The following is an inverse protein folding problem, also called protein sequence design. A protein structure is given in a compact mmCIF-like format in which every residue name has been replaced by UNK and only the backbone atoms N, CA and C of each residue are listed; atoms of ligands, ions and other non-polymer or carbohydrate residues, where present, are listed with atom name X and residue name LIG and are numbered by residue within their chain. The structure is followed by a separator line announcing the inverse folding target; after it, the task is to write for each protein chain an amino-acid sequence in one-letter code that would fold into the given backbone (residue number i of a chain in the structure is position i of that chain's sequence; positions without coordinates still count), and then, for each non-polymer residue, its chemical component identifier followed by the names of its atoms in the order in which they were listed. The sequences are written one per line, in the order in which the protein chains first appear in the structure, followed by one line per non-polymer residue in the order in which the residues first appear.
data_IF_401776760180
#
_entry.id   IF_401776760180
#
_cell.length_a   1.000
_cell.length_b   1.000
_cell.length_c   1.000
_cell.angle_alpha   90.00
_cell.angle_beta   90.00
_cell.angle_gamma   90.00
#
_symmetry.space_group_name_H-M   'P 1'
#
loop_
_entity.id
_entity.type
_entity.pdbx_description
1 polymer ?
#
# COMPACT_ATOMS: atom_id res chain seq x y z
N UNK A 1 -9.60 3.74 -5.44
CA UNK A 1 -8.74 4.99 -6.36
C UNK A 1 -9.80 5.12 -7.42
N UNK A 2 -11.12 5.72 -6.94
CA UNK A 2 -11.95 5.91 -7.77
C UNK A 2 -12.23 7.05 -9.08
N UNK A 3 -11.46 8.21 -8.69
CA UNK A 3 -11.78 9.87 -8.84
C UNK A 3 -10.50 9.59 -10.06
N UNK A 4 -11.05 10.02 -11.46
CA UNK A 4 -10.09 9.89 -12.63
C UNK A 4 -9.42 10.96 -12.76
N UNK A 5 -10.10 11.91 -12.18
CA UNK A 5 -9.21 13.89 -12.37
C UNK A 5 -8.54 13.36 -11.37
N UNK A 6 -7.90 12.38 -9.91
CA UNK A 6 -6.88 11.98 -9.43
C UNK A 6 -6.44 10.76 -9.41
N UNK A 7 -6.08 10.30 -10.40
CA UNK A 7 -5.92 8.47 -10.18
C UNK A 7 -5.24 8.15 -8.97
N UNK A 8 -4.13 8.75 -8.64
CA UNK A 8 -3.89 8.26 -7.18
C UNK A 8 -3.87 9.49 -5.86
N UNK A 9 -4.91 9.95 -6.35
CA UNK A 9 -5.30 11.17 -4.93
C UNK A 9 -4.30 12.27 -5.16
N UNK A 10 -3.58 11.98 -4.38
CA UNK A 10 -2.11 12.84 -3.65
C UNK A 10 -1.20 11.95 -3.41
N UNK A 11 -1.05 11.02 -3.38
CA UNK A 11 -0.31 10.04 -3.30
C UNK A 11 0.64 10.00 -4.63
N UNK A 12 2.22 9.86 -4.55
CA UNK A 12 3.08 9.88 -5.74
C UNK A 12 4.05 8.65 -5.54
N UNK A 13 4.19 8.02 -6.63
CA UNK A 13 5.04 6.81 -7.11
C UNK A 13 6.67 7.58 -6.61
N UNK A 14 7.84 7.22 -6.29
CA UNK A 14 9.17 7.95 -6.49
C UNK A 14 9.42 7.02 -7.29
N UNK A 15 10.40 8.34 -8.44
CA UNK A 15 11.05 7.06 -9.71
C UNK A 15 12.18 6.85 -8.69
N UNK A 16 12.50 5.36 -8.25
CA UNK A 16 13.66 5.24 -7.64
C UNK A 16 14.36 4.22 -9.15
N UNK A 17 15.91 4.52 -9.33
CA UNK A 17 16.13 3.23 -9.77
C UNK A 17 16.03 1.93 -9.40
N UNK A 18 15.79 1.08 -10.04
CA UNK A 18 15.08 -0.26 -10.32
C UNK A 18 13.62 -0.12 -9.25
N UNK A 19 13.10 1.07 -9.32
CA UNK A 19 11.19 0.91 -8.67
C UNK A 19 10.73 0.08 -9.98
N UNK A 20 9.97 -0.22 -9.80
CA UNK A 20 8.50 -1.03 -10.27
C UNK A 20 7.60 0.34 -10.05
N UNK A 21 6.02 0.11 -10.65
CA UNK A 21 5.19 1.19 -10.29
C UNK A 21 3.73 0.29 -9.87
N UNK A 22 2.67 0.77 -9.51
CA UNK A 22 1.71 0.69 -9.15
C UNK A 22 0.59 0.82 -10.45
N UNK A 23 -0.47 -0.29 -10.70
CA UNK A 23 -0.84 0.31 -11.66
C UNK A 23 -2.57 0.44 -11.61
N UNK A 24 -2.52 1.07 -11.94
CA UNK A 24 -4.47 1.26 -11.86
C UNK A 24 -5.33 0.87 -12.72
N UNK A 25 -6.14 0.09 -11.72
CA UNK A 25 -7.50 -0.74 -12.93
C UNK A 25 -8.49 -1.30 -12.75
N UNK A 26 -9.60 -1.31 -13.44
CA UNK A 26 -10.55 -1.57 -12.90
C UNK A 26 -10.79 -3.18 -13.66
N UNK A 27 -9.81 -3.39 -13.85
CA UNK A 27 -10.08 -4.81 -14.68
C UNK A 27 -9.41 -5.72 -13.66
N UNK A 28 -9.49 -7.50 -13.61
CA UNK A 28 -8.71 -8.44 -13.60
C UNK A 28 -7.11 -8.27 -13.89
N UNK A 29 -6.51 -8.83 -12.88
CA UNK A 29 -5.23 -9.21 -13.15
C UNK A 29 -4.79 -10.14 -14.13
N UNK A 30 -3.62 -9.88 -15.24
CA UNK A 30 -3.59 -10.47 -16.11
C UNK A 30 -3.06 -11.86 -16.30
N UNK A 31 -2.34 -11.83 -14.96
CA UNK A 31 -1.90 -13.60 -15.15
C UNK A 31 -2.79 -14.49 -14.20
N UNK A 32 -2.89 -15.71 -15.09
CA UNK A 32 -4.09 -16.59 -14.44
C UNK A 32 -3.87 -17.20 -13.45
N UNK A 33 -4.50 -17.36 -12.62
CA UNK A 33 -4.56 -17.84 -10.91
C UNK A 33 -3.82 -16.73 -9.89
N UNK A 34 -4.20 -15.81 -10.13
CA UNK A 34 -4.27 -14.28 -9.52
C UNK A 34 -5.10 -13.61 -9.33
N UNK A 35 -5.61 -12.86 -8.46
CA UNK A 35 -6.59 -11.65 -8.64
C UNK A 35 -6.51 -10.34 -8.14
N UNK A 36 -7.22 -9.44 -8.02
CA UNK A 36 -8.47 -9.95 -7.84
C UNK A 36 -9.38 -9.81 -9.52
N UNK A 37 -10.21 -10.38 -9.85
CA UNK A 37 -11.15 -9.98 -10.88
C UNK A 37 -11.70 -8.37 -11.02
N UNK A 38 -11.83 -8.16 -9.90
CA UNK A 38 -12.57 -6.74 -9.55
C UNK A 38 -12.08 -6.57 -8.40
N UNK A 39 -12.72 -4.46 -8.29
CA UNK A 39 -12.74 -3.96 -7.08
C UNK A 39 -13.86 -3.91 -5.65
N UNK A 40 -13.17 -4.01 -4.66
CA UNK A 40 -13.66 -3.88 -3.59
C UNK A 40 -14.58 -2.32 -3.44
N UNK A 41 -16.17 -2.55 -2.70
CA UNK A 41 -16.85 -3.92 -2.91
C UNK A 41 -17.50 -4.46 -4.22
N UNK A 42 -16.98 -5.85 -3.89
CA UNK A 42 -17.67 -6.09 -5.78
C UNK A 42 -19.20 -5.54 -5.63
N UNK A 43 -19.46 -5.29 -6.60
CA UNK A 43 -21.18 -4.45 -6.84
C UNK A 43 -20.87 -3.25 -7.37
N UNK A 44 -21.99 -3.37 -8.72
CA UNK A 44 -22.71 -2.26 -9.51
C UNK A 44 -22.00 -0.98 -10.05
N UNK A 45 -20.84 -0.63 -9.90
CA UNK A 45 -20.33 0.30 -10.84
C UNK A 45 -19.01 0.17 -11.07
N UNK A 46 -18.27 -0.66 -10.61
CA UNK A 46 -16.78 -1.16 -10.89
C UNK A 46 -16.16 0.22 -10.29
N UNK A 47 -15.25 -0.16 -9.77
CA UNK A 47 -14.40 0.32 -9.02
C UNK A 47 -13.09 0.06 -9.52
N UNK A 48 -11.76 1.55 -9.21
CA UNK A 48 -10.72 1.52 -9.69
C UNK A 48 -9.55 0.99 -8.25
N UNK A 49 -8.75 -0.53 -8.17
CA UNK A 49 -7.87 -0.86 -8.01
C UNK A 49 -6.47 -0.27 -8.02
N UNK A 50 -5.61 -0.25 -6.93
CA UNK A 50 -3.83 -0.55 -7.77
C UNK A 50 -3.56 -1.46 -7.37
N UNK A 51 -2.81 -2.09 -8.32
CA UNK A 51 -1.92 -3.52 -8.09
C UNK A 51 -0.47 -3.28 -8.25
N UNK A 52 -0.23 -4.54 -8.26
CA UNK A 52 1.68 -4.45 -9.02
C UNK A 52 1.33 -6.44 -9.40
N UNK A 53 1.72 -6.22 -10.88
CA UNK A 53 2.00 -7.59 -11.34
C UNK A 53 3.35 -8.29 -10.84
N UNK A 54 3.17 -9.60 -9.79
CA UNK A 54 4.25 -10.21 -9.62
C UNK A 54 5.42 -10.76 -10.29
N UNK A 55 4.44 -11.53 -11.65
CA UNK A 55 5.49 -11.74 -12.23
C UNK A 55 6.49 -11.36 -13.17
N UNK A 56 6.06 -9.99 -13.19
CA UNK A 56 6.86 -9.22 -13.98
C UNK A 56 8.38 -8.55 -13.09
N UNK A 57 8.82 -9.08 -12.11
CA UNK A 57 9.62 -8.51 -11.10
C UNK A 57 10.80 -9.45 -10.56
N UNK A 58 12.10 -8.70 -10.36
CA UNK A 58 13.10 -9.81 -10.15
C UNK A 58 12.83 -9.44 -8.27
N UNK A 59 13.35 -10.69 -7.49
CA UNK A 59 12.46 -10.60 -6.18
C UNK A 59 13.68 -9.39 -5.63
N UNK A 60 14.36 -8.79 -6.00
CA UNK A 60 15.43 -7.49 -5.33
C UNK A 60 14.35 -6.14 -5.16
N UNK A 61 13.17 -5.88 -6.44
CA UNK A 61 12.80 -5.02 -6.36
C UNK A 61 11.25 -4.48 -5.36
N UNK A 62 11.04 -3.36 -5.24
CA UNK A 62 10.53 -2.47 -4.24
C UNK A 62 9.72 -1.44 -5.22
N UNK A 63 8.62 -1.39 -4.89
CA UNK A 63 7.47 -0.57 -5.41
C UNK A 63 6.89 0.26 -4.07
N UNK A 64 6.65 1.71 -4.13
CA UNK A 64 6.67 2.64 -3.19
C UNK A 64 5.01 3.65 -3.66
N UNK A 65 4.46 3.70 -2.79
CA UNK A 65 3.29 4.60 -3.02
C UNK A 65 3.50 5.64 -1.96
N UNK A 66 3.79 6.86 -1.97
CA UNK A 66 3.97 7.68 -0.95
C UNK A 66 2.76 9.10 -0.52
N UNK A 67 2.45 9.28 0.12
CA UNK A 67 1.43 10.15 0.90
C UNK A 67 1.94 11.25 0.79
N UNK A 68 1.48 12.66 0.83
CA UNK A 68 2.03 13.72 1.51
C UNK A 68 2.16 13.45 2.73
N UNK A 69 3.30 14.44 3.60
CA UNK A 69 3.22 14.80 4.91
C UNK A 69 1.85 15.05 5.82
N UNK A 70 2.14 14.26 6.85
CA UNK A 70 0.92 14.65 7.59
C UNK A 70 1.20 14.69 8.67
N UNK A 71 0.74 15.84 9.41
CA UNK A 71 0.97 16.91 10.53
C UNK A 71 -0.42 17.18 11.43
N UNK A 72 -0.37 15.62 12.43
CA UNK A 72 -1.44 15.78 13.09
C UNK A 72 -0.74 15.40 15.04
N UNK A 73 -1.57 15.84 15.61
CA UNK A 73 -1.69 15.54 16.83
C UNK A 73 -2.43 14.88 17.42
N UNK A 74 -2.04 13.36 17.60
CA UNK A 74 -2.67 12.13 18.59
C UNK A 74 -2.62 11.06 17.89
N UNK A 75 -3.89 10.25 17.30
CA UNK A 75 -3.44 9.48 16.48
C UNK A 75 -4.03 8.98 15.16
N UNK A 76 -3.70 8.22 14.06
CA UNK A 76 -4.02 8.12 12.65
C UNK A 76 -4.67 7.09 12.96
N UNK A 77 -5.81 6.27 12.47
CA UNK A 77 -5.85 5.08 12.00
C UNK A 77 -5.66 5.14 10.36
N UNK A 78 -5.09 4.20 10.27
CA UNK A 78 -4.95 3.83 9.00
C UNK A 78 -5.84 2.46 8.22
N UNK A 79 -6.78 2.65 7.64
CA UNK A 79 -7.23 1.51 7.14
C UNK A 79 -7.15 0.99 5.53
N UNK A 80 -7.83 0.17 5.01
CA UNK A 80 -7.93 -0.43 3.54
C UNK A 80 -8.20 -1.71 3.36
N UNK A 81 -8.34 -2.06 1.96
CA UNK A 81 -8.82 -3.01 1.76
C UNK A 81 -7.14 -3.74 0.87
N UNK A 82 -7.33 -4.62 1.04
CA UNK A 82 -6.33 -5.64 0.02
C UNK A 82 -6.62 -7.02 -0.37
N UNK A 83 -6.38 -7.34 -1.76
CA UNK A 83 -6.20 -8.57 -2.02
C UNK A 83 -4.82 -9.18 -2.46
N UNK A 84 -4.50 -10.45 -1.98
CA UNK A 84 -3.12 -10.81 -2.37
C UNK A 84 -3.23 -12.82 -2.40
N UNK A 85 -3.60 -12.63 -3.46
CA UNK A 85 -3.82 -14.01 -4.29
C UNK A 85 -2.52 -14.08 -5.18
N UNK A 86 -1.83 -15.65 -4.96
CA UNK A 86 -0.60 -15.89 -5.89
C UNK A 86 0.06 -17.67 -5.37
N UNK A 87 0.55 -17.67 -5.96
CA UNK A 87 1.78 -18.74 -5.72
C UNK A 87 3.21 -18.39 -4.92
N UNK A 88 3.47 -17.36 -5.34
CA UNK A 88 4.85 -16.87 -4.77
C UNK A 88 4.74 -15.97 -3.36
N UNK A 89 5.05 -16.64 -2.53
CA UNK A 89 5.01 -17.04 -0.60
C UNK A 89 6.32 -15.70 -0.24
N UNK A 90 7.10 -15.36 -1.23
CA UNK A 90 7.76 -14.23 -0.45
C UNK A 90 7.21 -12.90 -0.80
N UNK A 91 6.20 -12.67 -1.21
CA UNK A 91 5.91 -11.48 -1.73
C UNK A 91 5.03 -11.13 -0.62
N UNK A 92 5.56 -9.63 -0.10
CA UNK A 92 5.00 -8.91 1.07
C UNK A 92 4.47 -7.53 0.88
N UNK A 93 3.37 -6.87 1.54
CA UNK A 93 2.70 -5.90 1.22
C UNK A 93 2.97 -5.04 2.71
N UNK A 94 3.44 -4.00 2.79
CA UNK A 94 3.67 -3.82 3.97
C UNK A 94 3.11 -1.62 4.23
N UNK A 95 2.69 -1.62 5.47
CA UNK A 95 2.38 -0.41 5.66
C UNK A 95 3.80 0.29 6.39
N UNK A 96 4.20 1.25 6.21
CA UNK A 96 5.64 1.95 6.70
C UNK A 96 5.06 3.59 7.38
N UNK A 97 5.71 4.14 8.49
CA UNK A 97 5.31 5.30 8.68
C UNK A 97 6.65 5.78 8.37
N UNK A 98 7.03 6.91 7.34
CA UNK A 98 8.18 7.75 7.04
C UNK A 98 8.38 8.76 8.53
N UNK A 99 9.55 9.21 8.99
CA UNK A 99 9.91 9.48 10.01
C UNK A 99 10.89 10.15 9.72
N UNK A 100 11.76 11.46 9.83
CA UNK A 100 12.91 12.16 9.08
C UNK A 100 14.08 11.45 8.56
N UNK A 101 14.28 10.36 9.42
CA UNK A 101 15.67 9.63 9.37
C UNK A 101 15.02 7.79 9.08
N UNK A 102 14.10 7.51 9.62
CA UNK A 102 13.81 6.32 9.80
C UNK A 102 12.36 5.73 8.67
N UNK A 103 12.25 4.82 8.18
CA UNK A 103 10.90 4.42 7.77
C UNK A 103 10.70 2.94 9.26
N UNK A 104 9.22 3.20 9.58
CA UNK A 104 8.90 2.22 10.98
C UNK A 104 8.01 1.37 10.36
N UNK A 105 8.31 0.02 10.37
CA UNK A 105 6.59 -1.02 9.60
C UNK A 105 5.68 -1.13 10.95
N UNK A 106 4.41 -0.34 10.23
CA UNK A 106 3.23 -0.52 11.22
C UNK A 106 2.26 -1.65 10.48
N UNK A 107 2.56 -2.36 9.74
CA UNK A 107 1.75 -3.29 9.13
C UNK A 107 2.52 -4.08 8.10
N UNK A 108 2.13 -5.58 8.34
CA UNK A 108 2.55 -6.06 6.72
C UNK A 108 2.00 -7.63 6.92
N UNK A 109 1.69 -8.17 5.78
CA UNK A 109 1.16 -9.39 5.13
C UNK A 109 2.12 -9.98 4.55
N UNK A 110 2.17 -11.39 4.35
CA UNK A 110 3.30 -11.88 3.41
C UNK A 110 2.73 -13.24 2.56
N UNK A 111 2.79 -13.60 1.39
CA UNK A 111 2.73 -14.46 0.43
C UNK A 111 0.99 -14.65 0.80
N UNK A 112 0.29 -15.53 -0.06
CA UNK A 112 -0.96 -15.88 -0.26
C UNK A 112 -1.91 -15.81 1.22
N UNK A 113 -2.78 -14.92 0.91
CA UNK A 113 -3.71 -14.56 2.28
C UNK A 113 -5.29 -14.79 1.57
N UNK A 114 -5.87 -15.41 0.60
CA UNK A 114 -6.49 -15.87 0.27
C UNK A 114 -7.17 -15.08 -1.14
N UNK A 115 -8.43 -15.49 -1.71
CA UNK A 115 -8.76 -15.41 -2.74
C UNK A 115 -9.93 -13.98 -2.88
N UNK A 116 -10.35 -13.31 -1.62
CA UNK A 116 -11.20 -12.85 -1.17
C UNK A 116 -11.00 -11.24 -0.46
N UNK A 117 -10.86 -10.21 -0.80
CA UNK A 117 -10.58 -8.87 -0.15
C UNK A 117 -10.84 -9.06 1.57
N UNK A 118 -9.45 -8.06 1.73
CA UNK A 118 -9.35 -8.37 2.93
C UNK A 118 -9.61 -6.95 3.47
N UNK A 119 -10.01 -6.86 4.72
CA UNK A 119 -10.07 -5.04 5.72
C UNK A 119 -8.95 -5.22 6.65
N UNK A 120 -7.80 -4.28 6.39
CA UNK A 120 -6.96 -4.28 7.57
C UNK A 120 -7.21 -3.13 8.01
N UNK A 121 -6.17 -2.75 9.16
CA UNK A 121 -6.76 -1.31 9.80
C UNK A 121 -5.21 -1.26 10.95
N UNK A 122 -4.86 -0.21 11.23
CA UNK A 122 -3.66 0.42 11.86
C UNK A 122 -3.32 1.14 12.61
N UNK A 123 -3.79 1.51 13.78
CA UNK A 123 -3.94 2.66 14.77
C UNK A 123 -2.67 3.11 15.00
N UNK A 124 -1.99 4.77 14.33
CA UNK A 124 -0.38 4.78 14.59
C UNK A 124 -0.33 6.16 15.27
N UNK A 125 0.60 6.67 16.52
CA UNK A 125 0.45 7.79 17.40
C UNK A 125 1.56 8.23 16.51
N UNK A 126 1.17 9.88 16.43
CA UNK A 126 1.58 10.56 16.63
C UNK A 126 2.12 11.42 17.12
N UNK A 127 3.55 11.15 18.38
CA UNK A 127 3.46 12.30 19.36
C UNK A 127 3.55 13.90 19.59
N UNK A 128 2.65 14.67 19.72
CA UNK A 128 2.38 16.03 19.64
C UNK A 128 3.72 16.55 19.45
N UNK A 129 4.28 16.64 20.59
CA UNK A 129 6.02 17.29 20.73
C UNK A 129 6.91 16.30 21.48
N UNK A 130 8.24 16.18 20.64
CA UNK A 130 9.06 15.65 21.67
C UNK A 130 10.03 16.72 22.65
N UNK A 131 10.67 15.80 23.23
CA UNK A 131 11.31 16.79 24.46
C UNK A 131 12.74 17.12 24.08
N UNK A 132 13.10 18.50 24.72
CA UNK A 132 14.47 18.62 24.38
C UNK A 132 14.93 17.98 25.97
N UNK A 133 16.35 17.48 25.10
CA UNK A 133 17.72 17.08 25.80
C UNK A 133 18.75 17.83 26.41
N UNK A 134 19.32 17.99 27.27
CA UNK A 134 20.38 18.22 27.59
C UNK A 134 21.15 17.38 28.50
N UNK A 135 22.13 17.31 27.96
CA UNK A 135 22.96 15.95 27.97
C UNK A 135 24.26 17.27 28.45
N UNK A 136 24.91 16.48 29.89
CA UNK A 136 26.42 16.69 29.70
C UNK A 136 27.36 16.00 29.58
#
# INVERSE_FOLDING_TARGET
FNDNSRPFCNWVQPCLEDSGEWIRTKHGTPTLGTGPEEDYPSGDLGGYFIYQEASNFVPSDFIRLESQNISVSGEICIDFWYHMLGTENVNKLKVLVKEDTSEKMVWSKSGNQGSTWLYASVTVPFPTESRIKVKE
#
